data_IF_030027021944
#
_entry.id   IF_030027021944
#
_cell.length_a   1.000
_cell.length_b   1.000
_cell.length_c   1.000
_cell.angle_alpha   90.00
_cell.angle_beta   90.00
_cell.angle_gamma   90.00
#
_symmetry.space_group_name_H-M   'P 1'
#
loop_
_entity.id
_entity.type
_entity.pdbx_description
1 polymer ?
#
# COMPACT_ATOMS: atom_id res chain seq x y z
N UNK A 1 12.62 2.19 -8.22
CA UNK A 1 13.01 1.51 -6.95
C UNK A 1 13.94 0.23 -7.24
N UNK A 2 14.46 -0.21 -6.53
CA UNK A 2 15.66 -1.44 -6.32
C UNK A 2 15.05 -2.53 -5.38
N UNK A 3 15.24 -3.32 -6.22
CA UNK A 3 15.33 -4.44 -5.76
C UNK A 3 16.28 -5.66 -5.16
N UNK A 4 16.55 -5.95 -3.99
CA UNK A 4 17.93 -6.46 -3.53
C UNK A 4 17.08 -8.22 -3.15
N UNK A 5 18.02 -8.58 -3.28
CA UNK A 5 17.58 -10.38 -3.01
C UNK A 5 18.68 -10.65 -1.57
N UNK A 6 17.53 -10.95 -0.45
CA UNK A 6 18.29 -11.49 1.03
C UNK A 6 18.86 -12.66 0.63
N UNK A 7 20.47 -12.94 1.47
CA UNK A 7 20.65 -13.93 1.60
C UNK A 7 20.08 -15.11 2.85
N UNK A 8 19.69 -16.68 2.98
CA UNK A 8 18.82 -16.50 3.82
C UNK A 8 20.21 -16.82 5.24
N UNK A 9 21.12 -16.59 5.07
CA UNK A 9 22.48 -17.53 5.72
C UNK A 9 22.55 -15.92 6.47
N UNK A 10 23.35 -15.05 6.00
CA UNK A 10 23.17 -13.74 6.96
C UNK A 10 22.94 -12.50 6.23
N UNK A 11 22.37 -12.56 5.38
CA UNK A 11 21.12 -11.17 5.59
C UNK A 11 21.93 -10.59 4.44
N UNK A 12 22.70 -10.88 3.73
CA UNK A 12 23.54 -10.10 2.86
C UNK A 12 22.99 -9.81 1.85
N UNK A 13 22.88 -8.27 1.06
CA UNK A 13 22.01 -7.83 0.08
C UNK A 13 22.97 -7.79 -1.10
N UNK A 14 22.20 -8.49 -2.35
CA UNK A 14 22.84 -8.58 -3.72
C UNK A 14 21.57 -7.81 -4.26
N UNK A 15 21.74 -6.83 -4.83
CA UNK A 15 21.10 -6.28 -5.92
C UNK A 15 20.64 -7.16 -7.06
N UNK A 16 19.48 -6.94 -7.24
CA UNK A 16 18.60 -7.94 -8.67
C UNK A 16 17.91 -7.51 -9.56
N UNK A 17 17.01 -6.04 -9.22
CA UNK A 17 16.63 -5.76 -10.19
C UNK A 17 15.95 -3.95 -10.07
N UNK A 18 15.61 -3.06 -10.90
CA UNK A 18 15.47 -2.29 -11.03
C UNK A 18 14.19 -1.79 -11.45
N UNK A 19 13.37 -0.74 -11.16
CA UNK A 19 12.05 -0.12 -12.30
C UNK A 19 11.56 1.44 -11.99
N UNK A 20 11.10 2.01 -12.91
CA UNK A 20 11.06 3.46 -12.50
C UNK A 20 9.57 3.21 -12.03
N UNK A 21 9.57 4.51 -11.25
CA UNK A 21 8.52 4.99 -10.47
C UNK A 21 7.77 6.06 -11.02
N UNK A 22 6.52 6.45 -10.90
CA UNK A 22 5.86 7.44 -11.77
C UNK A 22 6.31 8.92 -11.11
N UNK A 23 6.64 8.61 -9.50
CA UNK A 23 7.12 9.43 -8.59
C UNK A 23 7.95 8.96 -7.75
N UNK A 24 8.66 10.27 -7.03
CA UNK A 24 9.59 10.11 -5.80
C UNK A 24 8.54 9.59 -4.02
N UNK A 25 9.52 8.29 -4.02
CA UNK A 25 8.92 6.99 -3.01
C UNK A 25 8.99 8.40 -2.21
N UNK A 26 7.49 8.14 -1.10
CA UNK A 26 7.35 8.35 0.43
C UNK A 26 7.17 7.72 1.22
N UNK A 27 6.31 6.55 0.60
CA UNK A 27 5.90 5.02 1.53
C UNK A 27 5.95 3.67 0.47
N UNK A 28 6.08 2.72 1.25
CA UNK A 28 6.93 1.38 0.34
C UNK A 28 6.01 0.61 0.83
N UNK A 29 5.41 -0.58 0.64
CA UNK A 29 4.50 -2.01 0.93
C UNK A 29 4.33 -2.54 0.06
N UNK A 30 3.96 -3.30 -0.16
CA UNK A 30 3.30 -4.85 -0.53
C UNK A 30 1.76 -5.01 0.29
N UNK A 31 1.12 -5.68 -1.09
CA UNK A 31 0.14 -6.57 -0.68
C UNK A 31 0.32 -8.50 0.14
N UNK A 32 -0.14 -8.72 0.81
CA UNK A 32 -0.16 -9.73 1.97
C UNK A 32 0.59 -10.93 0.93
N UNK A 33 0.19 -11.14 -0.26
CA UNK A 33 1.06 -12.34 -1.00
C UNK A 33 1.61 -12.08 -2.13
N UNK A 34 2.62 -11.01 -2.05
CA UNK A 34 3.30 -10.31 -2.22
C UNK A 34 3.52 -10.67 -4.11
N UNK A 35 2.20 -10.35 -4.84
CA UNK A 35 2.07 -9.91 -5.95
C UNK A 35 2.28 -8.79 -6.43
N UNK A 36 2.31 -7.77 -5.43
CA UNK A 36 2.22 -5.89 -5.97
C UNK A 36 3.03 -5.73 -5.17
N UNK A 37 3.07 -4.36 -5.27
CA UNK A 37 4.14 -3.05 -4.46
C UNK A 37 3.39 -2.05 -4.06
N UNK A 38 2.74 -1.40 -3.58
CA UNK A 38 2.20 0.16 -3.65
C UNK A 38 2.97 1.17 -3.48
N UNK A 39 3.53 1.98 -3.99
CA UNK A 39 3.94 3.15 -3.61
C UNK A 39 3.48 4.71 -3.53
N UNK A 40 3.13 5.15 -2.40
CA UNK A 40 2.93 6.44 -2.28
C UNK A 40 3.86 7.38 -2.24
N UNK A 41 3.31 8.90 -3.31
CA UNK A 41 4.66 9.78 -3.53
C UNK A 41 3.77 11.26 -3.34
N UNK A 42 4.27 11.86 -2.27
CA UNK A 42 3.76 12.80 -1.72
C UNK A 42 3.76 14.09 -2.66
N UNK A 43 5.11 14.34 -3.02
CA UNK A 43 5.31 15.73 -4.23
C UNK A 43 4.57 15.62 -5.70
N UNK A 44 4.78 13.81 -5.97
CA UNK A 44 3.94 13.61 -7.04
C UNK A 44 1.97 13.82 -6.86
N UNK A 45 1.61 13.40 -5.62
CA UNK A 45 0.84 13.05 -5.34
C UNK A 45 -0.12 12.20 -6.41
N UNK A 46 0.38 11.33 -6.08
CA UNK A 46 -0.40 9.96 -6.54
C UNK A 46 -0.13 8.65 -5.92
N UNK A 47 -0.47 7.56 -5.78
CA UNK A 47 -0.03 6.19 -5.38
C UNK A 47 -0.19 5.51 -6.94
N UNK A 48 0.99 4.33 -6.91
CA UNK A 48 1.31 3.57 -8.07
C UNK A 48 1.20 2.44 -7.32
N UNK A 49 1.14 1.14 -8.44
CA UNK A 49 0.95 -0.17 -8.30
C UNK A 49 2.03 -0.92 -9.07
N UNK A 50 2.78 -1.51 -8.31
CA UNK A 50 3.65 -2.23 -9.14
C UNK A 50 3.76 -3.86 -9.03
N UNK A 51 3.46 -4.84 -10.54
CA UNK A 51 3.08 -6.02 -10.12
C UNK A 51 4.72 -6.78 -9.73
N UNK A 52 4.83 -7.67 -8.89
CA UNK A 52 5.73 -8.57 -8.78
C UNK A 52 5.80 -10.00 -9.51
N UNK A 53 6.92 -10.48 -10.13
CA UNK A 53 6.99 -12.00 -10.59
C UNK A 53 7.91 -11.93 -9.78
N UNK A 54 8.10 -13.35 -9.51
CA UNK A 54 8.93 -14.01 -8.33
C UNK A 54 9.93 -12.78 -7.20
N UNK A 55 8.68 -11.99 -7.24
CA UNK A 55 9.47 -11.13 -6.17
C UNK A 55 10.55 -10.26 -6.70
N UNK A 56 10.22 -10.01 -8.02
CA UNK A 56 11.26 -9.05 -8.70
C UNK A 56 9.92 -8.26 -9.36
N UNK A 57 10.31 -6.48 -9.36
CA UNK A 57 9.51 -5.90 -10.37
C UNK A 57 8.67 -6.57 -11.72
N UNK A 58 7.89 -6.38 -12.08
CA UNK A 58 7.56 -6.50 -13.57
C UNK A 58 6.72 -5.36 -14.19
N UNK A 59 6.86 -4.32 -13.64
CA UNK A 59 6.19 -3.33 -14.16
C UNK A 59 5.10 -2.27 -13.12
N UNK A 60 4.98 -0.96 -13.56
CA UNK A 60 3.77 -0.26 -13.34
C UNK A 60 2.54 -0.97 -13.83
N UNK A 61 1.46 -1.51 -12.88
CA UNK A 61 0.34 -1.89 -13.58
C UNK A 61 -1.09 -0.73 -12.83
N UNK A 62 -1.16 -0.01 -12.30
CA UNK A 62 -1.60 0.84 -12.30
C UNK A 62 -1.20 2.66 -11.24
N UNK A 63 -1.70 3.19 -11.65
CA UNK A 63 -1.52 5.03 -11.00
C UNK A 63 -2.53 5.63 -10.99
N UNK A 64 -3.02 6.06 -9.60
CA UNK A 64 -3.83 6.59 -9.12
C UNK A 64 -3.65 7.91 -8.79
N UNK A 65 -3.62 9.66 -9.65
CA UNK A 65 -3.07 10.37 -9.39
C UNK A 65 -4.41 11.33 -8.56
N UNK A 66 -3.82 12.48 -8.04
CA UNK A 66 -5.09 13.68 -7.95
C UNK A 66 -5.15 12.87 -6.06
N UNK A 67 -4.28 12.44 -5.84
CA UNK A 67 -3.99 12.24 -4.11
C UNK A 67 -3.19 13.48 -3.94
N UNK A 68 -2.73 14.80 -3.43
CA UNK A 68 -2.34 15.60 -2.97
C UNK A 68 -1.72 15.47 -1.29
N UNK A 69 -0.81 15.47 -1.27
CA UNK A 69 0.23 14.70 0.03
C UNK A 69 0.06 13.57 -0.13
N UNK A 70 0.12 12.55 -0.99
CA UNK A 70 -0.02 11.16 -0.61
C UNK A 70 1.28 10.28 0.60
N UNK A 71 0.91 10.16 1.28
CA UNK A 71 2.26 9.82 2.34
C UNK A 71 1.98 8.43 2.75
N UNK A 72 1.12 7.55 2.54
CA UNK A 72 1.41 6.14 2.55
C UNK A 72 0.31 5.36 2.07
N UNK A 73 0.59 4.56 1.48
CA UNK A 73 -0.07 3.28 0.96
C UNK A 73 -0.44 1.90 1.52
N UNK A 74 -1.52 0.91 2.62
CA UNK A 74 -1.77 0.63 3.71
C UNK A 74 -2.58 -0.45 2.66
N UNK A 75 -2.34 -1.68 2.67
CA UNK A 75 -3.69 -2.72 2.60
C UNK A 75 -3.69 -3.46 3.75
N UNK A 76 -5.55 -3.46 3.51
CA UNK A 76 -6.18 -4.15 4.71
C UNK A 76 -5.73 -5.32 5.22
N UNK A 77 -6.30 -5.80 6.10
CA UNK A 77 -5.71 -7.12 6.77
C UNK A 77 -6.66 -8.26 5.62
N UNK A 78 -7.84 -7.92 5.25
CA UNK A 78 -8.34 -8.89 4.28
C UNK A 78 -7.46 -8.79 2.65
N UNK A 79 -6.85 -8.53 2.53
CA UNK A 79 -5.72 -7.57 1.42
C UNK A 79 -6.73 -7.26 0.17
N UNK A 80 -7.71 -6.72 0.52
CA UNK A 80 -8.64 -6.16 -0.24
C UNK A 80 -8.88 -4.68 -0.65
N UNK A 81 -8.27 -3.77 0.69
CA UNK A 81 -8.53 -2.57 0.55
C UNK A 81 -7.24 -1.63 0.88
N UNK A 82 -6.94 -0.87 -0.32
CA UNK A 82 -5.72 -0.15 -0.81
C UNK A 82 -6.14 1.02 0.16
N UNK A 83 -5.78 1.71 1.64
CA UNK A 83 -6.09 2.91 2.44
C UNK A 83 -4.82 4.18 1.81
N UNK A 84 -4.81 5.05 1.46
CA UNK A 84 -4.20 5.87 1.34
C UNK A 84 -4.48 7.81 1.56
N UNK A 85 -3.66 7.38 2.67
CA UNK A 85 -3.67 8.87 3.20
C UNK A 85 -3.26 10.00 2.17
N UNK A 86 -3.98 11.23 1.93
CA UNK A 86 -3.82 12.41 1.16
C UNK A 86 -3.80 13.51 2.03
N UNK A 87 -2.39 13.87 2.24
CA UNK A 87 -2.74 15.10 3.65
C UNK A 87 -3.13 16.51 3.05
N UNK A 88 -2.29 16.52 2.41
CA UNK A 88 -3.19 17.71 1.73
C UNK A 88 -4.70 18.15 1.38
N UNK A 89 -5.17 16.96 1.26
CA UNK A 89 -6.63 16.80 1.42
C UNK A 89 -7.83 16.34 2.62
N UNK A 90 -7.35 16.45 3.71
CA UNK A 90 -7.44 16.21 4.95
C UNK A 90 -8.42 14.50 5.03
N UNK A 91 -7.77 13.74 4.13
CA UNK A 91 -8.78 12.49 3.97
C UNK A 91 -8.12 10.74 3.64
N UNK A 92 -8.14 9.79 4.29
CA UNK A 92 -8.04 8.55 3.89
C UNK A 92 -8.63 8.27 2.45
N UNK A 93 -8.11 7.81 1.19
CA UNK A 93 -8.65 7.17 0.00
C UNK A 93 -9.12 5.75 0.31
N UNK A 94 -10.11 5.05 -0.50
CA UNK A 94 -10.18 4.03 -0.39
C UNK A 94 -10.29 3.17 -1.50
N UNK A 95 -9.32 2.44 -2.00
CA UNK A 95 -8.96 2.02 -3.01
C UNK A 95 -9.57 0.26 -3.14
N UNK A 96 -10.61 -0.32 -3.62
CA UNK A 96 -10.92 -2.16 -3.95
C UNK A 96 -9.24 -2.23 -4.84
N UNK A 97 -8.33 -3.19 -4.44
CA UNK A 97 -7.54 -4.13 -5.06
C UNK A 97 -8.21 -4.81 -5.95
N UNK A 98 -7.97 -5.18 -7.37
CA UNK A 98 -8.35 -6.12 -7.80
C UNK A 98 -7.11 -7.17 -8.27
N UNK A 99 -7.71 -7.95 -8.54
CA UNK A 99 -7.14 -9.50 -8.94
C UNK A 99 -5.57 -9.28 -10.15
N UNK A 100 -5.51 -8.17 -10.68
CA UNK A 100 -4.75 -7.62 -11.94
C UNK A 100 -3.46 -6.87 -11.08
N UNK A 101 -4.35 -6.11 -9.94
CA UNK A 101 -3.25 -4.92 -9.58
C UNK A 101 -4.06 -3.53 -9.56
N UNK A 102 -5.33 -3.16 -10.16
CA UNK A 102 -6.60 -2.48 -10.32
C UNK A 102 -6.50 -1.77 -9.07
N UNK A 103 -6.70 -0.44 -8.82
CA UNK A 103 -7.24 0.67 -7.62
C UNK A 103 -8.54 1.04 -8.14
N UNK A 104 -9.58 0.59 -7.47
CA UNK A 104 -10.73 1.10 -7.91
C UNK A 104 -11.23 1.88 -6.67
N UNK A 105 -11.50 3.34 -6.92
CA UNK A 105 -12.11 4.09 -5.80
C UNK A 105 -13.45 3.51 -4.90
N UNK A 106 -13.27 3.40 -3.57
CA UNK A 106 -14.22 3.08 -3.16
C UNK A 106 -15.08 4.58 -2.84
N UNK A 107 -16.78 4.74 -2.87
CA UNK A 107 -17.26 5.48 -2.51
C UNK A 107 -17.83 5.57 -1.20
N UNK A 108 -17.59 6.53 -0.41
CA UNK A 108 -17.53 6.71 1.08
C UNK A 108 -18.90 6.71 0.92
N UNK A 109 -19.27 5.24 1.55
CA UNK A 109 -20.43 4.71 2.16
C UNK A 109 -20.97 5.76 3.21
N UNK A 110 -21.99 6.32 2.97
CA UNK A 110 -22.78 7.06 4.00
C UNK A 110 -22.83 6.66 5.24
N UNK A 111 -22.43 6.43 6.39
CA UNK A 111 -22.60 6.19 7.85
C UNK A 111 -24.18 7.12 8.24
N UNK A 112 -24.96 6.44 9.35
CA UNK A 112 -25.86 7.33 9.78
C UNK A 112 -24.70 8.04 10.53
N UNK A 113 -25.41 9.62 11.53
CA UNK A 113 -24.28 10.56 11.97
C UNK A 113 -24.38 9.48 13.49
N UNK A 114 -22.74 9.53 13.22
CA UNK A 114 -22.43 9.38 14.84
C UNK A 114 -22.82 10.42 15.60
N UNK A 115 -23.64 10.25 16.77
CA UNK A 115 -23.94 10.88 17.96
C UNK A 115 -22.40 10.84 18.50
N UNK A 116 -22.01 12.31 18.49
CA UNK A 116 -20.93 12.56 19.62
C UNK A 116 -19.50 12.52 18.96
N UNK A 117 -18.88 13.45 19.86
CA UNK A 117 -17.40 13.81 18.88
C UNK A 117 -16.09 12.22 19.02
N UNK A 118 -16.34 11.48 18.01
CA UNK A 118 -15.18 10.76 17.96
C UNK A 118 -14.12 10.75 17.16
N UNK A 119 -12.43 10.72 17.89
CA UNK A 119 -11.67 10.70 16.80
C UNK A 119 -11.45 9.17 16.40
N UNK A 120 -11.32 8.85 15.58
CA UNK A 120 -11.14 7.69 14.98
C UNK A 120 -9.27 7.32 15.21
N UNK A 121 -8.97 6.66 15.78
CA UNK A 121 -8.00 5.90 16.57
C UNK A 121 -7.58 4.37 15.90
N UNK A 122 -6.74 4.41 14.98
CA UNK A 122 -6.47 3.02 14.69
C UNK A 122 -5.59 2.06 15.77
N UNK A 123 -6.17 0.77 15.59
CA UNK A 123 -5.66 -0.38 16.73
C UNK A 123 -4.99 -1.40 15.86
N UNK A 124 -4.00 -1.79 15.23
CA UNK A 124 -3.29 -3.14 15.28
C UNK A 124 -3.60 -4.16 16.39
N UNK A 125 -4.74 -4.93 16.20
CA UNK A 125 -4.76 -5.73 17.07
C UNK A 125 -3.89 -7.27 16.30
N UNK A 126 -2.52 -7.38 17.18
CA UNK A 126 -1.85 -8.71 16.19
C UNK A 126 -2.92 -9.31 17.45
N UNK A 127 -3.08 -10.42 16.79
CA UNK A 127 -3.63 -11.81 17.75
C UNK A 127 -3.05 -12.66 17.58
N UNK A 128 -1.93 -12.78 18.34
CA UNK A 128 -1.01 -13.83 18.52
C UNK A 128 -1.47 -15.17 19.10
N UNK A 129 -1.86 -16.08 18.83
CA UNK A 129 -1.86 -17.60 19.43
C UNK A 129 -0.66 -18.18 18.90
N UNK A 130 -0.14 -18.39 19.54
CA UNK A 130 0.65 -19.69 19.31
C UNK A 130 0.10 -20.74 20.06
N UNK A 131 -0.24 -21.76 19.24
CA UNK A 131 -0.11 -23.23 20.71
C UNK A 131 1.42 -23.90 20.68
N UNK A 132 0.90 -23.79 21.83
CA UNK A 132 1.96 -24.72 22.62
C UNK A 132 2.11 -26.04 22.26
N UNK A 133 3.08 -26.44 22.12
CA UNK A 133 3.47 -28.40 22.25
C UNK A 133 4.53 -28.30 22.52
#
# INVERSE_FOLDING_TARGET
>A
MLAYRIAPDDGALTFAAESALPGSPTHISTDHQGRFVFVGSYNAGNVSVTRLDDGLPAGVVDVVEGLEGCHSANISPDNRTLWVPALKQDRICLFTLSDDGKLVSQERRKSPPLKGPGRAIWRSTRTSNMPTA
#
